data_IF_871995901772
#
_entry.id   IF_871995901772
#
_cell.length_a   1.000
_cell.length_b   1.000
_cell.length_c   1.000
_cell.angle_alpha   90.00
_cell.angle_beta   90.00
_cell.angle_gamma   90.00
#
_symmetry.space_group_name_H-M   'P 1'
#
loop_
_entity.id
_entity.type
_entity.pdbx_description
1 polymer ?
#
# COMPACT_ATOMS: atom_id res chain seq x y z
N UNK A 1 38.38 -23.91 -84.18
CA UNK A 1 36.97 -25.03 -83.35
C UNK A 1 37.39 -25.15 -81.79
N UNK A 2 36.24 -24.51 -80.70
CA UNK A 2 36.34 -24.39 -79.44
C UNK A 2 34.42 -23.64 -79.05
N UNK A 3 33.73 -24.57 -78.73
CA UNK A 3 32.34 -24.00 -78.36
C UNK A 3 32.61 -23.67 -77.19
N UNK A 4 31.77 -22.26 -76.82
CA UNK A 4 31.80 -21.54 -75.89
C UNK A 4 30.36 -22.18 -75.41
N UNK A 5 30.30 -22.55 -73.90
CA UNK A 5 29.10 -23.00 -73.35
C UNK A 5 28.87 -21.67 -71.84
N UNK A 6 27.90 -20.99 -72.41
CA UNK A 6 27.15 -20.18 -71.68
C UNK A 6 26.50 -20.86 -70.40
N UNK A 7 26.44 -20.71 -69.54
CA UNK A 7 25.82 -20.94 -67.86
C UNK A 7 24.82 -19.84 -67.51
N UNK A 8 24.01 -19.73 -67.57
CA UNK A 8 22.65 -18.86 -67.22
C UNK A 8 22.55 -19.24 -65.58
N UNK A 9 22.62 -17.83 -64.86
CA UNK A 9 22.42 -18.17 -63.73
C UNK A 9 21.62 -17.41 -63.02
N UNK A 10 20.75 -18.67 -62.33
CA UNK A 10 19.43 -18.38 -61.45
C UNK A 10 19.71 -17.42 -60.09
N UNK A 11 19.45 -16.68 -60.16
CA UNK A 11 19.41 -15.72 -58.68
C UNK A 11 18.21 -15.96 -58.48
N UNK A 12 18.62 -16.74 -56.87
CA UNK A 12 17.77 -17.06 -56.18
C UNK A 12 17.66 -15.94 -54.94
N UNK A 13 16.68 -15.60 -54.63
CA UNK A 13 17.39 -14.48 -53.50
C UNK A 13 16.44 -14.41 -52.45
N UNK A 14 17.34 -15.45 -51.64
CA UNK A 14 17.11 -15.76 -50.03
C UNK A 14 16.45 -14.67 -49.23
N UNK A 15 15.97 -14.81 -48.78
CA UNK A 15 15.44 -12.96 -47.84
C UNK A 15 15.56 -13.97 -46.84
N UNK A 16 16.80 -14.24 -45.94
CA UNK A 16 16.87 -14.23 -44.59
C UNK A 16 16.21 -13.62 -43.65
N UNK A 17 14.94 -13.43 -43.49
CA UNK A 17 13.68 -12.98 -42.52
C UNK A 17 14.55 -13.26 -41.12
N UNK A 18 15.18 -12.67 -40.57
CA UNK A 18 15.36 -12.51 -39.18
C UNK A 18 14.17 -12.57 -38.39
N UNK A 19 13.30 -13.19 -38.15
CA UNK A 19 12.70 -13.64 -37.11
C UNK A 19 13.16 -13.41 -35.74
N UNK A 20 12.84 -12.02 -35.35
CA UNK A 20 13.17 -12.08 -33.79
C UNK A 20 12.39 -13.22 -32.66
N UNK A 21 12.80 -13.53 -31.84
CA UNK A 21 12.03 -14.97 -31.35
C UNK A 21 11.33 -13.95 -30.17
N UNK A 22 10.01 -14.49 -30.41
CA UNK A 22 8.80 -13.76 -29.45
C UNK A 22 8.89 -12.99 -28.30
N UNK A 23 8.91 -12.00 -27.57
CA UNK A 23 8.89 -11.88 -26.38
C UNK A 23 8.85 -12.87 -25.41
N UNK A 24 9.56 -13.30 -24.35
CA UNK A 24 9.12 -14.66 -23.40
C UNK A 24 7.46 -13.57 -22.78
N UNK A 25 6.87 -15.05 -22.41
CA UNK A 25 5.50 -14.73 -22.07
C UNK A 25 5.48 -13.72 -20.78
N UNK A 26 4.59 -13.06 -20.60
CA UNK A 26 4.54 -12.06 -19.06
C UNK A 26 3.91 -12.94 -18.29
N UNK A 27 4.52 -12.86 -16.69
CA UNK A 27 3.88 -13.57 -15.95
C UNK A 27 2.53 -13.24 -15.67
N UNK A 28 1.89 -14.29 -15.10
CA UNK A 28 0.49 -14.01 -14.66
C UNK A 28 0.51 -13.09 -13.29
N UNK A 29 -0.82 -12.28 -13.18
CA UNK A 29 -0.82 -11.50 -12.18
C UNK A 29 -0.83 -12.02 -10.71
N UNK A 30 -0.95 -13.27 -10.50
CA UNK A 30 -0.71 -14.31 -9.57
C UNK A 30 0.79 -14.43 -9.11
N UNK A 31 1.31 -14.54 -10.05
CA UNK A 31 2.91 -14.77 -10.39
C UNK A 31 3.86 -13.21 -9.78
N UNK A 32 3.36 -12.61 -10.77
CA UNK A 32 3.59 -10.80 -10.60
C UNK A 32 3.55 -10.73 -9.08
N UNK A 33 2.19 -10.54 -8.61
CA UNK A 33 1.74 -10.25 -7.13
C UNK A 33 2.79 -11.51 -6.35
N UNK A 34 3.38 -12.33 -6.64
CA UNK A 34 3.86 -13.92 -5.39
C UNK A 34 5.77 -12.93 -5.51
N UNK A 35 5.65 -12.22 -7.15
CA UNK A 35 7.40 -11.52 -6.78
C UNK A 35 7.38 -10.65 -6.40
N UNK A 36 6.35 -9.78 -6.01
CA UNK A 36 6.31 -8.51 -5.47
C UNK A 36 6.42 -8.47 -3.96
N UNK A 37 5.84 -9.38 -3.69
CA UNK A 37 5.19 -9.67 -2.13
C UNK A 37 6.75 -10.30 -1.86
N UNK A 38 7.51 -11.31 -2.15
CA UNK A 38 8.89 -12.44 -2.02
C UNK A 38 9.52 -10.64 -1.50
N UNK A 39 9.40 -9.22 -2.70
CA UNK A 39 10.91 -8.37 -2.62
C UNK A 39 10.29 -7.65 -1.16
N UNK A 40 9.17 -7.60 -0.79
CA UNK A 40 8.66 -7.05 0.18
C UNK A 40 8.71 -7.43 1.34
N UNK A 41 8.87 -8.61 1.68
CA UNK A 41 8.94 -10.05 2.83
C UNK A 41 10.21 -9.91 3.40
N UNK A 42 11.32 -9.61 2.26
CA UNK A 42 12.88 -9.26 2.56
C UNK A 42 13.06 -7.79 3.56
N UNK A 43 12.58 -7.06 3.11
CA UNK A 43 12.18 -5.89 3.97
C UNK A 43 12.21 -6.15 5.16
N UNK A 44 10.85 -7.04 5.83
CA UNK A 44 10.51 -7.30 7.15
C UNK A 44 11.23 -8.12 7.44
N UNK A 45 11.91 -9.32 6.89
CA UNK A 45 12.78 -10.36 7.15
C UNK A 45 14.02 -9.63 7.66
N UNK A 46 14.50 -8.97 6.69
CA UNK A 46 16.13 -8.14 6.73
C UNK A 46 15.99 -7.34 7.91
N UNK A 47 15.16 -6.12 7.88
CA UNK A 47 15.35 -4.91 8.46
C UNK A 47 14.63 -4.59 10.08
N UNK A 48 14.59 -6.35 10.18
CA UNK A 48 13.99 -6.47 11.76
C UNK A 48 15.08 -6.57 12.78
N UNK A 49 15.08 -6.15 14.04
CA UNK A 49 16.12 -6.26 14.97
C UNK A 49 16.02 -7.78 15.40
N UNK A 50 16.95 -8.84 15.48
CA UNK A 50 17.18 -10.14 15.83
C UNK A 50 17.01 -9.92 17.61
N UNK A 51 17.49 -8.63 17.92
CA UNK A 51 17.18 -8.93 19.20
C UNK A 51 15.79 -8.66 19.99
N UNK A 52 14.82 -7.45 19.16
CA UNK A 52 13.59 -6.73 19.59
C UNK A 52 12.46 -7.28 18.92
N UNK A 53 12.60 -7.61 17.99
CA UNK A 53 11.56 -8.10 16.30
C UNK A 53 11.38 -6.58 16.34
N UNK A 54 11.57 -5.55 16.51
CA UNK A 54 11.21 -4.06 15.64
C UNK A 54 11.71 -4.10 14.17
N UNK A 55 11.03 -3.60 13.37
CA UNK A 55 11.25 -3.43 12.37
C UNK A 55 11.64 -1.92 12.21
N UNK A 56 12.69 -1.45 11.21
CA UNK A 56 13.06 -0.26 10.77
C UNK A 56 11.95 -0.03 10.33
N UNK A 57 11.98 1.84 10.15
CA UNK A 57 11.22 2.83 9.74
C UNK A 57 11.49 2.66 8.08
N UNK A 58 12.48 2.57 7.90
CA UNK A 58 13.09 2.75 6.41
C UNK A 58 14.36 1.76 6.58
N UNK A 59 14.63 1.17 5.45
CA UNK A 59 16.19 1.08 4.39
C UNK A 59 16.36 1.21 3.56
N UNK A 60 17.38 1.46 2.88
CA UNK A 60 18.19 1.75 1.67
C UNK A 60 17.46 0.64 0.40
N UNK A 61 16.79 0.47 -0.54
CA UNK A 61 16.27 -0.12 -1.48
C UNK A 61 17.33 -1.50 -1.78
N UNK A 62 18.64 -0.99 -1.80
CA UNK A 62 19.43 -1.52 -2.30
C UNK A 62 20.06 -2.72 -1.41
N UNK A 63 20.01 -2.55 0.07
CA UNK A 63 20.42 -2.96 1.66
C UNK A 63 21.13 -2.78 1.74
N UNK A 64 21.48 -3.19 3.04
CA UNK A 64 23.34 -2.69 3.57
C UNK A 64 23.08 -1.18 4.38
N UNK A 65 21.68 -1.39 4.73
CA UNK A 65 21.69 -0.36 5.36
C UNK A 65 21.99 -0.14 7.28
N UNK A 66 22.84 0.75 7.77
CA UNK A 66 23.09 1.07 9.12
C UNK A 66 22.65 1.78 9.82
N UNK A 67 21.35 2.05 9.48
CA UNK A 67 20.29 2.79 10.20
C UNK A 67 19.72 2.09 11.32
N UNK A 68 19.38 2.63 12.19
CA UNK A 68 18.77 1.65 13.46
C UNK A 68 17.44 2.21 13.94
N UNK A 69 16.91 3.32 13.51
CA UNK A 69 15.63 3.97 13.72
C UNK A 69 14.50 2.90 13.12
N UNK A 70 13.79 2.31 14.13
CA UNK A 70 12.63 1.29 14.36
C UNK A 70 11.17 2.13 14.19
N UNK A 71 10.72 1.69 13.70
CA UNK A 71 9.18 2.34 13.65
C UNK A 71 8.08 1.41 14.34
N UNK A 72 7.01 1.74 14.81
CA UNK A 72 5.96 0.96 15.67
C UNK A 72 4.94 0.53 14.07
N UNK A 73 4.63 1.50 13.75
CA UNK A 73 3.84 1.51 12.70
C UNK A 73 4.46 -0.05 11.73
N UNK A 74 5.87 0.31 11.20
CA UNK A 74 6.44 -1.07 10.37
C UNK A 74 6.30 -2.15 10.92
N UNK A 75 6.61 -2.02 12.61
CA UNK A 75 6.66 -3.38 13.12
C UNK A 75 5.12 -3.84 13.12
N UNK A 76 4.36 -3.42 13.22
CA UNK A 76 2.78 -4.25 12.86
C UNK A 76 2.51 -4.48 11.62
N UNK A 77 2.84 -3.72 10.20
CA UNK A 77 3.35 -4.46 9.12
C UNK A 77 4.05 -5.77 9.27
N UNK A 78 5.52 -5.21 9.74
CA UNK A 78 6.05 -6.23 9.67
C UNK A 78 5.19 -7.92 10.59
N UNK A 79 4.53 -8.06 11.21
CA UNK A 79 4.12 -9.11 12.53
C UNK A 79 3.17 -9.85 10.98
N UNK A 80 2.30 -8.84 10.22
CA UNK A 80 1.43 -9.99 9.58
C UNK A 80 2.18 -9.87 8.47
N UNK A 81 3.52 -9.80 7.53
CA UNK A 81 4.21 -9.59 6.70
C UNK A 81 4.93 -10.91 6.80
N UNK A 82 5.72 -11.65 8.09
CA UNK A 82 5.92 -12.92 9.11
C UNK A 82 4.74 -13.99 8.31
N UNK A 83 3.87 -13.58 9.29
CA UNK A 83 2.13 -14.40 8.61
C UNK A 83 2.07 -14.98 7.17
N UNK A 84 2.35 -13.51 6.43
CA UNK A 84 2.04 -14.23 5.21
C UNK A 84 3.39 -15.17 4.48
N UNK A 85 4.47 -14.44 4.72
CA UNK A 85 5.69 -15.01 4.60
C UNK A 85 6.05 -16.77 5.09
N UNK A 86 5.16 -16.99 6.56
CA UNK A 86 4.88 -18.32 6.64
C UNK A 86 3.85 -19.43 5.82
N UNK A 87 3.31 -18.45 5.35
CA UNK A 87 1.55 -19.30 4.93
C UNK A 87 2.18 -19.06 3.11
N UNK A 88 3.03 -18.53 2.58
CA UNK A 88 3.73 -18.59 1.61
C UNK A 88 5.34 -19.18 0.91
N UNK A 89 5.33 -19.26 2.20
CA UNK A 89 7.05 -20.26 2.19
C UNK A 89 7.78 -19.32 1.44
N UNK A 90 7.80 -17.97 1.97
CA UNK A 90 9.01 -17.14 1.91
C UNK A 90 10.05 -17.32 2.59
N UNK A 91 10.15 -17.61 4.13
CA UNK A 91 11.06 -17.56 4.98
C UNK A 91 11.20 -18.62 5.55
N UNK A 92 12.06 -19.31 6.84
CA UNK A 92 12.45 -20.26 7.83
C UNK A 92 11.44 -19.96 8.72
N UNK A 93 10.51 -20.98 9.11
CA UNK A 93 9.22 -20.89 9.71
C UNK A 93 9.64 -21.11 11.20
N UNK A 94 10.80 -21.16 11.92
CA UNK A 94 11.21 -21.34 12.83
C UNK A 94 12.05 -19.97 13.07
N UNK A 95 12.25 -18.81 12.71
CA UNK A 95 13.08 -18.15 12.33
C UNK A 95 11.61 -16.53 12.49
N UNK A 96 10.63 -17.01 11.50
CA UNK A 96 9.30 -16.64 11.33
C UNK A 96 8.84 -16.31 13.05
N UNK A 97 8.78 -17.58 13.34
CA UNK A 97 7.89 -17.80 14.67
C UNK A 97 8.27 -16.70 16.20
N UNK A 98 10.11 -16.78 16.00
CA UNK A 98 11.33 -16.32 16.79
C UNK A 98 10.87 -14.77 16.77
N UNK A 99 10.91 -14.34 15.63
CA UNK A 99 10.53 -12.43 15.51
C UNK A 99 9.28 -12.22 15.84
N UNK A 100 8.01 -13.47 16.04
CA UNK A 100 6.92 -12.63 15.87
C UNK A 100 6.64 -13.02 17.83
N UNK A 101 7.49 -13.69 18.43
CA UNK A 101 7.04 -13.77 19.87
C UNK A 101 7.88 -12.71 20.64
N UNK A 102 8.54 -11.84 20.28
CA UNK A 102 9.25 -10.72 20.89
C UNK A 102 8.45 -9.77 21.01
N UNK A 103 7.42 -9.56 20.14
CA UNK A 103 6.56 -8.27 19.47
C UNK A 103 4.67 -8.50 20.51
N UNK A 104 4.90 -8.28 21.41
CA UNK A 104 3.59 -8.39 22.65
C UNK A 104 3.58 -7.39 23.60
N UNK A 105 2.77 -6.38 23.65
CA UNK A 105 2.83 -5.65 24.36
C UNK A 105 1.10 -5.37 24.84
N UNK A 106 0.71 -4.95 26.13
CA UNK A 106 -0.92 -4.59 26.32
C UNK A 106 -1.19 -2.87 25.73
N UNK A 107 -1.43 -2.54 25.09
CA UNK A 107 -2.13 -1.15 25.01
C UNK A 107 -3.31 -0.39 25.66
N UNK A 108 -2.98 0.48 26.42
CA UNK A 108 -3.72 1.83 27.07
C UNK A 108 -4.84 2.98 26.42
N UNK A 109 -6.08 1.89 25.44
CA UNK A 109 -6.77 2.60 24.51
C UNK A 109 -7.07 3.92 25.03
N UNK A 110 -7.39 3.98 26.88
CA UNK A 110 -8.33 4.77 27.02
C UNK A 110 -7.62 6.02 27.50
N UNK A 111 -6.16 5.58 27.75
CA UNK A 111 -4.78 6.44 27.88
C UNK A 111 -4.25 7.72 26.99
N UNK A 112 -4.96 6.91 25.19
CA UNK A 112 -4.44 7.36 24.23
C UNK A 112 -5.52 8.32 23.84
N UNK A 113 -6.98 8.52 24.35
CA UNK A 113 -7.99 9.45 24.58
C UNK A 113 -7.50 10.68 25.22
N UNK A 114 -7.08 10.78 26.13
CA UNK A 114 -6.83 11.61 26.77
C UNK A 114 -8.08 12.62 27.09
N UNK A 115 -8.82 11.87 28.06
CA UNK A 115 -10.00 12.50 28.14
C UNK A 115 -10.74 13.29 27.27
N UNK A 116 -11.08 12.82 25.80
CA UNK A 116 -11.80 13.11 24.87
C UNK A 116 -12.70 12.07 24.45
N UNK A 117 -13.06 12.20 22.99
CA UNK A 117 -13.83 10.94 22.42
C UNK A 117 -13.45 10.75 21.54
N UNK A 118 -12.41 11.63 21.08
CA UNK A 118 -11.53 11.18 19.73
C UNK A 118 -9.89 10.66 20.60
N UNK A 119 -8.97 10.12 19.44
CA UNK A 119 -7.59 9.68 19.92
C UNK A 119 -6.60 11.26 19.66
N UNK A 120 -6.39 11.00 20.36
CA UNK A 120 -4.75 12.33 19.90
C UNK A 120 -3.83 11.74 18.92
N UNK A 121 -3.62 12.58 18.32
CA UNK A 121 -2.38 12.21 17.19
C UNK A 121 -1.03 11.98 17.74
N UNK A 122 -0.50 12.26 18.83
CA UNK A 122 0.43 12.01 19.47
C UNK A 122 0.64 12.14 20.73
N UNK A 123 1.97 12.14 21.35
CA UNK A 123 2.31 12.02 22.88
C UNK A 123 4.13 12.17 22.72
N UNK A 124 4.55 13.45 23.37
CA UNK A 124 6.21 12.96 23.80
C UNK A 124 6.05 13.17 24.89
N UNK A 125 7.39 12.54 25.43
CA UNK A 125 7.82 13.14 27.10
C UNK A 125 7.87 14.70 27.44
N UNK A 126 8.34 15.68 26.42
CA UNK A 126 8.42 17.00 26.83
C UNK A 126 7.62 17.71 26.85
N UNK A 127 6.26 17.64 25.80
CA UNK A 127 5.16 18.03 25.89
C UNK A 127 3.69 17.52 26.12
N UNK A 128 3.66 16.22 26.65
CA UNK A 128 2.80 15.60 26.68
C UNK A 128 1.19 15.36 25.31
N UNK A 129 0.35 15.39 25.50
CA UNK A 129 -0.42 14.80 24.50
C UNK A 129 -0.32 15.84 23.57
N UNK A 130 -0.40 15.54 22.25
CA UNK A 130 -0.67 16.92 21.13
C UNK A 130 -2.20 17.19 21.04
N UNK A 131 -2.35 18.70 20.82
CA UNK A 131 -3.95 19.08 20.89
C UNK A 131 -4.91 18.76 19.58
N UNK A 132 -4.03 18.28 18.77
CA UNK A 132 -4.23 17.25 17.01
C UNK A 132 -5.08 16.50 17.46
N UNK A 133 -6.38 15.76 16.84
CA UNK A 133 -6.88 14.73 17.17
C UNK A 133 -7.45 14.24 16.13
N UNK A 134 -7.32 12.70 15.91
CA UNK A 134 -8.07 11.79 14.73
C UNK A 134 -9.33 12.09 14.98
N UNK A 135 -9.89 13.05 14.51
CA UNK A 135 -11.46 13.42 14.62
C UNK A 135 -12.12 13.63 13.66
N UNK A 136 -11.41 12.78 12.15
CA UNK A 136 -11.52 13.01 10.82
C UNK A 136 -11.53 12.09 10.47
N UNK A 137 -12.37 11.43 9.52
CA UNK A 137 -12.11 9.79 8.53
C UNK A 137 -10.50 9.74 8.15
N UNK A 138 -9.98 8.99 8.66
CA UNK A 138 -8.64 8.77 7.95
C UNK A 138 -8.22 7.17 8.20
N UNK A 139 -7.02 7.10 7.60
CA UNK A 139 -5.86 5.46 7.81
C UNK A 139 -6.50 5.04 9.11
N UNK A 140 -7.02 5.87 10.12
CA UNK A 140 -6.70 5.71 11.64
C UNK A 140 -8.39 4.57 12.53
N UNK A 141 -8.76 4.10 10.99
CA UNK A 141 -10.39 3.52 11.91
C UNK A 141 -10.06 2.27 12.46
N UNK A 142 -8.56 1.89 11.60
CA UNK A 142 -8.34 0.33 12.62
C UNK A 142 -8.17 0.54 13.78
N UNK A 143 -7.46 2.12 14.49
CA UNK A 143 -7.23 2.32 15.81
C UNK A 143 -8.90 1.93 16.68
N UNK A 144 -9.73 3.13 16.47
CA UNK A 144 -11.19 2.74 16.73
C UNK A 144 -11.65 1.46 17.17
N UNK A 145 -11.38 1.15 16.27
CA UNK A 145 -12.13 -0.36 16.33
C UNK A 145 -10.93 -1.52 16.94
N UNK A 146 -9.77 -1.60 16.80
CA UNK A 146 -8.79 -2.12 18.22
C UNK A 146 -9.21 -1.72 19.12
N UNK A 147 -9.09 -0.08 19.32
CA UNK A 147 -9.38 0.40 20.71
C UNK A 147 -10.98 -0.64 21.47
N UNK A 148 -12.09 -0.40 20.61
CA UNK A 148 -13.41 -0.64 21.37
C UNK A 148 -13.38 -2.20 21.20
N UNK A 149 -12.74 -3.01 20.54
CA UNK A 149 -12.88 -4.32 20.44
C UNK A 149 -12.29 -4.75 21.50
N UNK A 150 -11.03 -4.23 22.69
CA UNK A 150 -10.36 -4.67 23.66
C UNK A 150 -10.69 -5.36 24.17
N UNK A 151 -10.41 -6.38 24.98
CA UNK A 151 -10.77 -6.88 26.16
C UNK A 151 -10.55 -6.70 27.59
N UNK A 152 -9.48 -6.05 27.53
CA UNK A 152 -8.34 -5.01 28.65
C UNK A 152 -8.75 -3.80 28.78
N UNK A 153 -8.34 -3.06 28.09
CA UNK A 153 -8.84 -1.43 27.72
C UNK A 153 -10.10 -1.09 26.99
N UNK A 154 -11.12 -1.59 26.78
CA UNK A 154 -12.19 -1.33 25.74
C UNK A 154 -12.13 0.51 26.24
N UNK A 155 -12.20 1.45 24.90
CA UNK A 155 -12.93 2.70 24.70
C UNK A 155 -14.32 2.20 24.29
N UNK A 156 -15.45 3.44 24.55
CA UNK A 156 -17.10 3.84 24.54
C UNK A 156 -16.95 3.51 22.81
N UNK A 157 -18.07 2.39 22.54
CA UNK A 157 -18.42 2.48 20.99
C UNK A 157 -18.63 4.01 20.61
N UNK A 158 -19.11 4.94 21.30
CA UNK A 158 -19.45 6.38 20.50
C UNK A 158 -18.09 6.68 20.30
N UNK A 159 -16.87 6.53 20.27
CA UNK A 159 -15.81 7.06 19.76
C UNK A 159 -15.85 6.54 18.68
N UNK A 160 -16.75 5.52 17.88
CA UNK A 160 -16.83 5.27 16.31
C UNK A 160 -17.68 6.71 16.16
N UNK A 161 -18.59 7.30 16.85
CA UNK A 161 -19.41 7.92 16.14
C UNK A 161 -19.12 9.71 16.40
N UNK A 162 -17.66 9.76 16.85
CA UNK A 162 -17.07 10.93 17.44
C UNK A 162 -16.31 11.50 15.92
N UNK A 163 -15.59 11.03 15.41
CA UNK A 163 -15.24 11.36 13.81
C UNK A 163 -16.12 11.86 13.09
N UNK A 164 -15.74 13.15 12.43
CA UNK A 164 -16.59 13.37 11.42
C UNK A 164 -16.09 12.18 9.97
N UNK A 165 -17.14 12.42 9.00
CA UNK A 165 -17.13 11.49 7.98
C UNK A 165 -17.54 12.74 6.74
N UNK A 166 -16.56 13.68 6.28
CA UNK A 166 -16.86 14.73 5.46
C UNK A 166 -17.16 13.80 3.70
N UNK A 167 -17.66 14.10 2.93
CA UNK A 167 -18.20 13.77 2.01
C UNK A 167 -18.50 15.05 0.53
N UNK A 168 -17.15 14.40 0.20
CA UNK A 168 -16.84 15.25 -1.08
C UNK A 168 -17.21 14.58 -3.01
N UNK A 169 -17.47 15.69 -3.57
CA UNK A 169 -17.42 15.41 -5.13
C UNK A 169 -16.35 15.76 -6.14
N UNK A 170 -15.82 14.51 -6.53
CA UNK A 170 -14.72 15.26 -7.79
C UNK A 170 -15.01 14.13 -9.14
N UNK A 171 -15.08 15.09 -10.29
CA UNK A 171 -15.14 14.41 -11.58
C UNK A 171 -16.86 13.71 -11.61
N UNK A 172 -17.43 13.74 -11.00
CA UNK A 172 -18.80 12.86 -10.62
C UNK A 172 -18.22 11.94 -9.79
N UNK A 173 -17.51 11.73 -9.10
CA UNK A 173 -17.33 10.60 -8.04
C UNK A 173 -17.31 11.25 -6.52
N UNK A 174 -18.61 10.76 -5.57
CA UNK A 174 -18.90 10.69 -4.45
C UNK A 174 -18.26 10.32 -3.33
N UNK A 175 -17.67 10.46 -1.98
CA UNK A 175 -16.96 9.57 -1.28
C UNK A 175 -16.54 10.39 -0.36
N UNK A 176 -16.74 9.53 0.78
CA UNK A 176 -16.30 9.95 2.62
C UNK A 176 -14.72 10.26 2.12
N UNK A 177 -14.13 11.62 2.73
CA UNK A 177 -12.68 11.54 2.74
C UNK A 177 -12.12 12.95 3.68
N UNK A 178 -10.87 13.31 4.01
CA UNK A 178 -10.90 14.02 5.03
C UNK A 178 -10.51 15.40 4.02
N UNK A 179 -9.67 16.31 4.28
CA UNK A 179 -9.54 17.68 3.24
C UNK A 179 -7.81 17.16 3.32
N UNK A 180 -6.76 16.77 3.38
CA UNK A 180 -5.71 16.08 2.91
C UNK A 180 -5.42 15.31 2.00
N UNK A 181 -7.06 15.11 1.20
CA UNK A 181 -6.63 13.85 -0.07
C UNK A 181 -5.43 13.14 -0.06
N UNK A 182 -5.31 12.57 0.89
CA UNK A 182 -3.64 11.16 0.55
C UNK A 182 -4.51 10.04 0.22
N UNK A 183 -3.88 9.57 -0.59
CA UNK A 183 -4.85 8.00 -0.56
C UNK A 183 -4.96 7.34 0.44
N UNK A 184 -3.74 6.89 1.22
CA UNK A 184 -3.51 5.85 2.13
C UNK A 184 -4.56 6.01 3.11
N UNK A 185 -5.16 7.19 3.66
CA UNK A 185 -6.40 6.92 4.10
C UNK A 185 -7.26 6.26 4.00
N UNK A 186 -7.84 5.64 2.55
CA UNK A 186 -8.35 4.81 2.35
C UNK A 186 -8.15 3.34 2.32
N UNK A 187 -6.61 3.16 2.98
CA UNK A 187 -6.03 1.86 2.67
C UNK A 187 -5.65 1.33 3.76
N UNK A 188 -5.31 1.83 4.77
CA UNK A 188 -4.63 1.33 5.89
C UNK A 188 -5.53 0.42 6.84
N UNK A 189 -6.73 0.78 7.18
CA UNK A 189 -7.51 0.08 7.72
C UNK A 189 -7.82 -1.15 7.01
N UNK A 190 -7.97 -0.99 5.96
CA UNK A 190 -8.82 -2.07 4.91
C UNK A 190 -7.54 -2.98 5.08
N UNK A 191 -6.72 -3.23 5.29
CA UNK A 191 -4.95 -4.10 5.48
C UNK A 191 -5.74 -5.49 6.11
N UNK A 192 -6.81 -5.14 7.27
CA UNK A 192 -7.03 -6.68 8.31
C UNK A 192 -8.20 -6.60 8.57
N UNK A 193 -9.17 -5.63 8.57
CA UNK A 193 -10.60 -5.44 8.47
C UNK A 193 -10.93 -5.36 7.34
N UNK A 194 -12.08 -6.73 7.18
CA UNK A 194 -12.62 -6.61 6.00
C UNK A 194 -14.29 -6.47 6.08
N UNK A 195 -14.11 -4.90 5.54
CA UNK A 195 -14.72 -4.08 4.88
C UNK A 195 -16.50 -4.29 3.90
N UNK A 196 -15.38 -5.31 3.40
CA UNK A 196 -16.38 -6.12 2.10
C UNK A 196 -17.68 -6.23 2.27
N UNK A 197 -18.97 -5.67 1.69
CA UNK A 197 -19.92 -6.11 1.65
C UNK A 197 -20.53 -5.74 3.17
N UNK A 198 -20.07 -4.78 4.04
CA UNK A 198 -20.63 -4.27 5.22
C UNK A 198 -21.07 -3.17 5.24
N UNK A 199 -21.98 -2.23 6.36
CA UNK A 199 -21.70 -0.83 6.25
C UNK A 199 -22.52 -0.49 7.78
N UNK A 200 -21.72 0.66 8.14
CA UNK A 200 -22.65 0.79 9.29
C UNK A 200 -23.28 1.99 9.01
N UNK A 201 -24.26 2.55 9.80
CA UNK A 201 -25.20 4.24 9.65
C UNK A 201 -24.69 4.99 8.75
N UNK A 202 -22.91 5.36 8.32
CA UNK A 202 -22.52 6.00 7.75
C UNK A 202 -21.91 5.68 6.17
N UNK A 203 -21.47 4.38 5.91
CA UNK A 203 -20.94 4.04 5.07
C UNK A 203 -20.49 2.51 4.65
N UNK A 204 -20.55 2.55 3.59
CA UNK A 204 -19.64 1.22 3.26
C UNK A 204 -18.20 1.29 2.61
N UNK A 205 -17.81 1.13 3.37
CA UNK A 205 -16.00 1.88 3.73
C UNK A 205 -15.42 1.31 2.80
N UNK A 206 -16.01 0.14 2.12
CA UNK A 206 -14.97 -1.04 1.32
C UNK A 206 -15.49 0.19 0.02
N UNK A 207 -16.97 0.24 -0.63
CA UNK A 207 -17.17 1.15 -1.82
C UNK A 207 -16.87 2.16 -1.84
N UNK A 208 -16.62 2.83 -0.67
CA UNK A 208 -16.18 4.32 -0.15
C UNK A 208 -14.35 4.20 -0.72
N UNK A 209 -14.07 3.34 -0.10
CA UNK A 209 -12.11 2.91 -0.91
C UNK A 209 -12.29 2.79 -2.58
N UNK A 210 -13.06 2.30 -3.30
CA UNK A 210 -12.98 2.07 -4.70
C UNK A 210 -13.77 3.12 -5.68
N UNK A 211 -14.47 4.06 -4.59
CA UNK A 211 -14.64 5.37 -5.27
C UNK A 211 -13.81 6.39 -5.24
N UNK A 212 -12.96 6.50 -3.88
CA UNK A 212 -11.97 6.99 -3.92
C UNK A 212 -10.51 7.08 -5.13
N UNK A 213 -10.52 5.80 -4.97
CA UNK A 213 -9.77 4.95 -6.01
C UNK A 213 -9.53 5.50 -7.03
N UNK A 214 -11.14 5.22 -7.74
CA UNK A 214 -11.59 5.94 -9.26
C UNK A 214 -11.39 7.32 -9.24
N UNK A 215 -11.53 8.23 -8.55
CA UNK A 215 -11.73 9.70 -8.69
C UNK A 215 -9.93 10.01 -8.19
N UNK A 216 -9.32 9.51 -7.64
CA UNK A 216 -7.50 9.93 -7.63
C UNK A 216 -6.97 9.31 -8.97
N UNK A 217 -7.71 8.15 -9.22
CA UNK A 217 -6.73 7.86 -10.81
C UNK A 217 -7.26 8.94 -11.77
N UNK A 218 -8.65 9.17 -11.90
CA UNK A 218 -9.08 10.07 -12.54
C UNK A 218 -8.53 11.68 -12.75
N UNK A 219 -8.22 11.85 -10.98
CA UNK A 219 -6.92 13.36 -11.28
C UNK A 219 -5.80 13.10 -11.32
N UNK A 220 -5.27 12.56 -11.10
CA UNK A 220 -3.54 12.06 -12.02
C UNK A 220 -4.08 12.23 -13.24
N UNK A 221 -4.40 11.75 -14.30
CA UNK A 221 -4.72 11.21 -15.60
C UNK A 221 -5.22 12.82 -15.84
N UNK A 222 -5.85 14.01 -15.13
CA UNK A 222 -6.54 14.91 -15.77
C UNK A 222 -5.04 15.77 -15.84
N UNK A 223 -3.98 15.54 -14.60
CA UNK A 223 -3.09 16.46 -14.46
C UNK A 223 -1.90 15.86 -16.06
N UNK A 224 -2.16 15.46 -16.69
CA UNK A 224 -1.13 14.85 -18.10
C UNK A 224 -0.69 15.51 -18.35
N UNK A 225 -1.59 16.96 -19.34
CA UNK A 225 -1.59 17.95 -19.87
C UNK A 225 -0.04 18.79 -19.23
N UNK A 226 -0.22 18.90 -18.03
CA UNK A 226 0.70 19.61 -17.27
C UNK A 226 2.44 18.20 -16.30
N UNK A 227 1.58 17.56 -16.80
CA UNK A 227 2.60 15.93 -16.02
C UNK A 227 2.28 14.83 -17.18
N UNK A 228 3.17 15.16 -17.82
CA UNK A 228 3.23 13.97 -18.92
C UNK A 228 3.25 12.71 -18.84
N UNK A 229 3.72 12.26 -17.81
CA UNK A 229 4.20 10.90 -17.11
C UNK A 229 2.66 10.17 -16.51
N UNK A 230 2.17 11.14 -16.25
CA UNK A 230 0.64 10.97 -16.35
C UNK A 230 -0.19 9.89 -17.14
N UNK A 231 -0.33 8.49 -16.97
CA UNK A 231 -0.83 7.82 -18.03
C UNK A 231 -1.80 6.67 -17.10
N UNK A 232 -2.38 5.80 -18.39
CA UNK A 232 -3.22 4.97 -17.77
C UNK A 232 -2.61 4.02 -16.82
N UNK A 233 -1.66 3.51 -17.02
CA UNK A 233 -0.52 2.59 -16.31
C UNK A 233 0.82 3.18 -15.44
N UNK A 234 0.26 4.49 -15.40
CA UNK A 234 1.26 5.02 -14.73
C UNK A 234 0.79 6.37 -13.92
N UNK A 235 0.34 6.21 -12.64
CA UNK A 235 -0.79 7.16 -11.69
C UNK A 235 -0.12 6.57 -10.31
N UNK A 236 -0.65 7.31 -9.13
CA UNK A 236 -0.88 7.71 -8.14
C UNK A 236 0.06 8.35 -7.02
N UNK A 237 -0.11 9.24 -6.26
CA UNK A 237 0.29 9.83 -5.06
C UNK A 237 -0.38 9.47 -3.78
N UNK A 238 0.47 9.56 -3.19
CA UNK A 238 -0.10 9.36 -1.60
C UNK A 238 1.45 10.55 -0.93
N UNK A 239 1.34 10.60 0.84
CA UNK A 239 2.27 11.09 1.32
C UNK A 239 3.50 10.25 1.26
N UNK A 240 4.42 11.06 0.81
CA UNK A 240 5.66 9.88 0.39
C UNK A 240 7.55 10.89 0.64
N UNK A 241 7.97 10.42 0.98
CA UNK A 241 9.65 11.75 0.40
C UNK A 241 9.48 12.33 -0.86
N UNK A 242 10.01 13.08 -0.81
CA UNK A 242 10.61 14.00 -2.42
C UNK A 242 12.12 14.44 -2.28
N UNK A 243 12.31 15.25 -3.87
CA UNK A 243 13.94 15.81 -3.80
C UNK A 243 13.88 16.55 -2.60
N UNK A 244 12.81 17.00 -1.90
CA UNK A 244 12.98 18.36 -1.19
C UNK A 244 12.35 17.88 0.41
N UNK A 245 12.56 16.38 0.55
CA UNK A 245 11.86 15.83 2.06
C UNK A 245 10.47 15.28 1.79
N UNK A 246 9.91 14.94 3.28
CA UNK A 246 8.58 14.30 3.32
C UNK A 246 7.73 15.53 2.50
N UNK A 247 6.52 14.69 1.66
CA UNK A 247 5.52 15.83 1.40
C UNK A 247 4.56 15.25 1.11
N UNK A 248 3.31 15.97 1.54
CA UNK A 248 1.97 14.89 1.76
C UNK A 248 1.23 15.94 0.31
N UNK A 249 1.63 15.14 -0.48
CA UNK A 249 0.79 15.03 -1.77
C UNK A 249 -0.47 15.61 -2.20
N UNK A 250 -0.52 16.36 -3.14
CA UNK A 250 -2.12 16.70 -3.11
C UNK A 250 -2.82 15.73 -4.06
N UNK A 251 -4.39 16.01 -3.97
CA UNK A 251 -5.10 14.94 -4.78
C UNK A 251 -6.80 15.62 -4.40
N UNK A 252 -7.83 14.84 -5.52
CA UNK A 252 -8.45 15.44 -5.71
C UNK A 252 -9.52 15.04 -4.26
N UNK A 253 -10.84 15.91 -3.55
CA UNK A 253 -10.96 17.03 -4.26
C UNK A 253 -10.35 18.83 -4.07
N UNK A 254 -9.13 18.61 -3.09
CA UNK A 254 -8.36 19.26 -2.79
C UNK A 254 -6.60 19.27 -3.64
N UNK A 255 -6.26 20.28 -4.14
CA UNK A 255 -5.50 19.96 -4.79
C UNK A 255 -4.23 20.70 -3.82
N UNK A 256 -3.55 19.67 -3.56
CA UNK A 256 -2.06 20.21 -2.66
C UNK A 256 -0.90 20.59 -3.82
N UNK A 257 0.53 20.47 -2.98
CA UNK A 257 1.82 20.54 -3.94
C UNK A 257 1.76 19.07 -4.68
N UNK A 258 2.24 19.60 -5.94
CA UNK A 258 2.15 18.19 -6.91
C UNK A 258 3.26 18.61 -8.03
N UNK A 259 4.20 17.67 -8.43
CA UNK A 259 5.22 17.67 -9.37
C UNK A 259 5.42 16.75 -10.49
N UNK A 260 4.59 15.72 -10.24
CA UNK A 260 4.81 14.54 -11.21
C UNK A 260 5.33 13.57 -10.55
N UNK A 261 5.36 13.18 -8.95
CA UNK A 261 6.40 12.31 -8.63
C UNK A 261 5.04 11.16 -8.76
N UNK A 262 5.48 10.18 -8.76
CA UNK A 262 4.59 8.68 -8.32
C UNK A 262 5.13 8.45 -6.92
N UNK A 263 3.74 7.78 -6.37
CA UNK A 263 4.38 6.61 -5.07
C UNK A 263 3.95 5.35 -5.22
N UNK A 264 4.40 4.96 -5.48
CA UNK A 264 3.85 2.71 -5.97
C UNK A 264 3.04 2.20 -4.97
N UNK A 265 3.39 2.78 -3.34
CA UNK A 265 2.48 2.26 -2.73
C UNK A 265 0.82 2.98 -2.71
N UNK A 266 0.58 3.27 -3.50
CA UNK A 266 -0.95 4.39 -3.71
C UNK A 266 -1.34 3.75 -4.81
N UNK A 267 -0.67 2.79 -5.83
CA UNK A 267 -1.52 1.79 -6.42
C UNK A 267 -1.38 0.45 -5.17
N UNK A 268 0.13 -0.11 -5.25
CA UNK A 268 0.15 -0.99 -4.27
C UNK A 268 -1.00 -1.45 -3.12
N UNK A 269 -1.22 -0.22 -2.45
CA UNK A 269 -2.43 -0.37 -1.10
C UNK A 269 -3.73 -0.07 -1.68
N UNK A 270 -3.94 0.25 -2.90
CA UNK A 270 -5.54 -0.06 -3.53
C UNK A 270 -5.39 -1.20 -4.58
N UNK A 271 -4.48 -2.39 -4.31
CA UNK A 271 -4.70 -3.63 -5.38
C UNK A 271 -6.59 -4.48 -5.07
N UNK A 272 -7.00 -4.14 -3.78
CA UNK A 272 -8.25 -4.96 -3.63
C UNK A 272 -9.33 -4.08 -4.38
N UNK A 273 -8.92 -2.92 -4.40
CA UNK A 273 -9.99 -1.88 -4.64
C UNK A 273 -10.23 -1.46 -6.80
N UNK A 274 -9.17 -1.64 -6.86
CA UNK A 274 -9.07 -1.61 -8.62
C UNK A 274 -7.69 -2.36 -8.98
N UNK A 275 -7.66 -3.23 -8.95
CA UNK A 275 -6.96 -4.28 -8.73
C UNK A 275 -5.98 -4.55 -10.52
N UNK A 276 -7.30 -4.56 -11.53
CA UNK A 276 -6.68 -4.69 -13.00
C UNK A 276 -5.50 -3.21 -12.82
N UNK A 277 -5.75 -1.96 -12.80
CA UNK A 277 -5.60 -0.60 -12.89
C UNK A 277 -4.17 -0.72 -12.48
N UNK A 278 -3.99 -1.15 -11.05
CA UNK A 278 -3.02 -1.26 -9.97
C UNK A 278 -2.08 -1.90 -10.31
N UNK A 279 -2.17 -3.37 -11.09
CA UNK A 279 -1.41 -4.52 -11.39
C UNK A 279 -0.51 -3.86 -12.63
N UNK A 280 -1.22 -3.00 -13.53
CA UNK A 280 -1.17 -2.34 -14.52
C UNK A 280 -0.04 -1.15 -14.63
N UNK A 281 -0.16 -0.25 -13.53
CA UNK A 281 0.96 0.39 -12.14
C UNK A 281 2.11 0.20 -12.16
N UNK A 282 2.03 -1.08 -11.69
CA UNK A 282 2.93 -1.44 -10.94
C UNK A 282 4.20 -2.30 -11.79
N UNK A 283 3.24 -3.71 -12.37
CA UNK A 283 4.06 -4.00 -13.68
C UNK A 283 4.97 -3.10 -14.71
N UNK A 284 4.09 -2.04 -14.96
CA UNK A 284 4.54 -0.65 -15.54
C UNK A 284 6.12 -0.22 -14.47
N UNK A 285 6.02 -0.11 -13.60
CA UNK A 285 7.37 0.75 -12.41
C UNK A 285 8.22 -0.11 -13.17
N UNK A 286 7.88 -1.40 -12.85
CA UNK A 286 9.39 -2.61 -12.99
C UNK A 286 9.58 -2.47 -14.08
N UNK A 287 9.15 -2.74 -14.77
CA UNK A 287 9.28 -3.13 -16.33
C UNK A 287 10.25 -1.59 -16.74
N UNK A 288 9.48 -0.55 -16.56
CA UNK A 288 10.15 0.67 -17.17
C UNK A 288 11.41 1.94 -16.33
N UNK A 289 10.89 1.43 -15.02
CA UNK A 289 11.63 2.27 -14.25
C UNK A 289 12.48 1.54 -13.06
N UNK A 290 13.94 1.31 -14.14
CA UNK A 290 14.73 0.23 -12.90
C UNK A 290 15.49 0.57 -11.46
N UNK A 291 15.38 1.73 -11.44
CA UNK A 291 16.08 2.57 -10.00
C UNK A 291 14.41 2.56 -9.45
N UNK A 292 13.48 1.99 -9.61
CA UNK A 292 12.23 2.30 -8.74
C UNK A 292 11.88 1.16 -8.34
N UNK A 293 12.39 -0.43 -8.87
CA UNK A 293 12.22 -1.44 -8.69
C UNK A 293 14.11 -2.18 -7.91
N UNK A 294 13.79 -2.84 -6.87
CA UNK A 294 15.05 -2.96 -6.24
C UNK A 294 15.00 -4.51 -5.11
N UNK A 295 15.93 -4.29 -4.17
CA UNK A 295 16.05 -5.57 -3.08
C UNK A 295 14.74 -5.73 -2.84
N UNK A 296 14.24 -4.89 -1.71
CA UNK A 296 12.85 -4.54 -0.88
C UNK A 296 11.83 -4.02 -2.07
N UNK A 297 11.74 -4.48 -3.22
CA UNK A 297 10.90 -3.88 -4.02
C UNK A 297 10.73 -2.88 -4.37
N UNK A 298 9.48 -1.82 -4.45
CA UNK A 298 9.70 -0.66 -4.80
C UNK A 298 10.48 0.80 -3.79
N UNK A 299 11.05 1.78 -4.15
CA UNK A 299 11.40 2.46 -3.94
C UNK A 299 9.78 3.20 -3.34
N UNK A 300 10.11 4.35 -1.98
CA UNK A 300 9.23 5.39 -1.44
C UNK A 300 8.34 5.80 -2.70
N UNK A 301 9.14 6.65 -3.36
CA UNK A 301 8.50 7.60 -4.50
C UNK A 301 10.15 7.95 -5.15
N UNK A 302 9.28 8.43 -6.60
CA UNK A 302 10.65 8.89 -8.17
C UNK A 302 9.60 9.74 -8.71
N UNK A 303 10.11 10.38 -9.79
CA UNK A 303 9.84 11.35 -10.35
C UNK A 303 10.32 11.22 -11.86
N UNK A 304 9.62 10.89 -12.99
CA UNK A 304 10.28 10.27 -14.00
C UNK A 304 10.64 11.84 -14.76
N UNK A 305 10.10 13.16 -14.55
CA UNK A 305 10.37 13.88 -15.47
C UNK A 305 11.55 14.96 -14.78
N UNK A 306 11.94 14.69 -13.49
CA UNK A 306 13.45 15.61 -13.32
C UNK A 306 14.31 14.03 -12.96
N UNK A 307 14.12 12.92 -13.10
CA UNK A 307 15.21 11.98 -12.55
C UNK A 307 15.20 11.29 -11.55
N UNK A 308 14.32 11.94 -10.36
CA UNK A 308 14.99 11.83 -9.20
C UNK A 308 14.44 10.41 -9.07
N UNK A 309 14.89 9.70 -8.19
CA UNK A 309 14.20 8.50 -7.44
C UNK A 309 14.95 8.36 -5.83
N UNK A 310 13.91 7.60 -5.36
CA UNK A 310 14.50 7.55 -3.77
C UNK A 310 15.21 6.85 -3.55
N UNK A 311 16.21 6.40 -2.35
CA UNK A 311 17.04 5.87 -2.40
C UNK A 311 16.43 4.62 -1.20
N UNK A 312 15.58 5.06 -0.53
CA UNK A 312 14.84 4.13 0.76
C UNK A 312 13.38 3.32 0.00
N UNK A 313 13.01 2.60 0.94
CA UNK A 313 11.75 1.26 0.74
C UNK A 313 11.85 2.18 2.70
N UNK A 314 10.29 2.54 2.60
CA UNK A 314 9.73 2.74 3.80
C UNK A 314 8.65 1.68 4.40
N UNK A 315 9.05 1.07 5.81
CA UNK A 315 8.42 -0.13 6.19
C UNK A 315 6.99 -0.14 5.89
N UNK A 316 5.97 0.98 6.08
CA UNK A 316 4.59 1.01 6.43
C UNK A 316 4.27 0.98 4.62
N UNK A 317 4.92 1.27 3.51
CA UNK A 317 4.33 1.26 2.09
C UNK A 317 4.94 -0.31 1.58
N UNK A 318 5.81 -0.68 2.24
CA UNK A 318 6.26 -2.02 1.65
C UNK A 318 5.41 -2.43 2.10
N UNK A 319 4.91 -2.37 4.13
CA UNK A 319 3.71 -2.93 4.63
C UNK A 319 2.03 -3.15 3.81
N UNK A 320 1.95 -1.95 3.46
CA UNK A 320 0.49 -1.78 2.87
C UNK A 320 0.28 -2.41 1.36
N UNK A 321 1.72 -2.52 0.85
CA UNK A 321 1.04 -2.67 -0.54
C UNK A 321 1.52 -4.47 -0.49
N UNK A 322 2.39 -5.05 0.15
CA UNK A 322 2.34 -6.50 0.82
C UNK A 322 0.96 -7.21 0.75
N UNK A 323 0.50 -6.71 1.88
CA UNK A 323 -0.80 -7.09 2.89
C UNK A 323 -2.07 -6.88 1.90
N UNK A 324 -2.59 -5.99 0.93
CA UNK A 324 -3.45 -5.41 0.23
C UNK A 324 -2.85 -6.38 -1.43
N UNK A 325 -2.07 -7.13 -1.65
CA UNK A 325 -1.63 -7.65 -2.44
C UNK A 325 -1.95 -9.34 -1.98
N UNK A 326 -1.52 -9.76 -1.22
CA UNK A 326 -2.21 -10.83 -0.06
C UNK A 326 -4.09 -10.71 -0.42
N UNK A 327 -4.36 -9.81 -0.07
CA UNK A 327 -5.51 -9.77 0.18
C UNK A 327 -6.27 -9.73 -1.15
N UNK A 328 -5.55 -9.38 -2.06
CA UNK A 328 -6.12 -9.37 -3.78
C UNK A 328 -6.02 -10.95 -4.22
N UNK A 329 -4.67 -11.56 -3.49
CA UNK A 329 -4.75 -12.90 -4.01
C UNK A 329 -5.04 -14.00 -3.17
N UNK A 330 -5.68 -13.74 -2.36
CA UNK A 330 -6.15 -15.27 -1.28
C UNK A 330 -7.10 -14.77 -0.16
N UNK A 331 -7.24 -13.21 -0.13
CA UNK A 331 -7.80 -13.01 1.16
C UNK A 331 -7.43 -13.42 2.73
N UNK A 332 -6.12 -13.90 2.63
CA UNK A 332 -5.84 -14.93 3.76
C UNK A 332 -5.19 -13.75 4.85
N UNK A 333 -5.30 -12.53 4.77
CA UNK A 333 -5.10 -11.24 5.94
C UNK A 333 -6.43 -10.99 6.80
N UNK A 334 -7.62 -11.05 5.63
CA UNK A 334 -8.89 -10.83 6.18
C UNK A 334 -9.48 -11.74 6.55
N UNK A 335 -9.41 -13.03 6.35
CA UNK A 335 -9.65 -14.43 6.70
C UNK A 335 -9.53 -14.44 8.35
N UNK A 336 -7.87 -14.46 8.14
CA UNK A 336 -7.26 -15.05 9.43
C UNK A 336 -7.20 -13.44 10.61
N UNK A 337 -7.44 -12.07 10.28
CA UNK A 337 -7.70 -11.30 11.29
C UNK A 337 -9.18 -10.85 11.44
N UNK A 338 -9.72 -11.63 10.79
CA UNK A 338 -11.47 -11.54 11.42
C UNK A 338 -11.71 -12.74 11.93
N UNK A 339 -11.06 -13.88 12.48
CA UNK A 339 -11.37 -14.76 12.98
C UNK A 339 -11.23 -14.09 14.70
N UNK A 340 -10.45 -13.44 14.88
CA UNK A 340 -10.08 -12.80 16.09
C UNK A 340 -11.61 -12.19 17.02
N UNK A 341 -11.94 -12.64 18.09
CA UNK A 341 -12.99 -12.38 18.45
C UNK A 341 -12.96 -10.91 18.79
N UNK A 342 -12.14 -10.13 19.43
CA UNK A 342 -12.05 -8.68 19.47
C UNK A 342 -12.70 -8.16 17.96
N UNK A 343 -12.35 -8.46 16.93
CA UNK A 343 -12.46 -7.54 15.53
C UNK A 343 -14.25 -7.81 15.21
N UNK A 344 -14.29 -9.14 15.93
CA UNK A 344 -15.88 -9.44 15.90
C UNK A 344 -16.95 -8.55 16.51
N UNK A 345 -16.69 -8.27 17.65
CA UNK A 345 -16.93 -7.33 18.41
C UNK A 345 -16.71 -5.89 18.18
N UNK A 346 -15.65 -5.10 17.71
CA UNK A 346 -15.74 -4.26 17.83
C UNK A 346 -16.83 -4.16 16.18
N UNK A 347 -16.57 -4.85 15.29
CA UNK A 347 -18.12 -4.37 14.07
C UNK A 347 -19.23 -4.54 14.35
N UNK A 348 -19.56 -5.58 15.65
CA UNK A 348 -20.91 -5.30 16.00
C UNK A 348 -21.41 -4.27 16.96
N UNK A 349 -20.23 -4.25 18.06
CA UNK A 349 -20.13 -2.58 18.74
C UNK A 349 -20.65 -1.43 17.89
N UNK A 350 -20.17 -1.00 16.75
CA UNK A 350 -20.04 0.09 16.04
C UNK A 350 -21.18 0.08 15.04
N UNK A 351 -21.95 -1.41 14.83
CA UNK A 351 -23.11 -1.39 13.64
C UNK A 351 -22.59 -1.47 12.45
N UNK A 352 -20.88 -2.04 12.26
CA UNK A 352 -21.45 -2.71 11.09
C UNK A 352 -21.44 -4.11 10.44
N UNK A 353 -22.34 -4.01 10.07
CA UNK A 353 -23.59 -5.05 9.00
C UNK A 353 -23.36 -5.30 8.45
N UNK A 354 -23.09 -6.92 7.32
CA UNK A 354 -23.51 -7.09 6.48
C UNK A 354 -24.76 -6.29 5.49
N UNK A 355 -24.33 -5.71 4.29
CA UNK A 355 -25.40 -4.89 3.58
C UNK A 355 -26.08 -6.35 2.44
N UNK A 356 -27.77 -6.01 2.50
CA UNK A 356 -28.59 -7.11 1.63
C UNK A 356 -28.06 -6.85 0.48
N UNK A 357 -27.91 -8.10 -0.06
CA UNK A 357 -27.87 -8.56 -1.57
C UNK A 357 -29.05 -8.02 -2.70
#
# INVERSE_FOLDING_TARGET
>A
MGAALALSACGGGGGSGSSTPPPPPSLSDDAFLDQVQRALFLYFWEQASAATGQVKDRALAGGNDTRTLSSIAATGFGLTALAIGHQRGYGDAAGIQSLATQIYDRVDWPWMLNGGTTFSMGWTPENGFFTTRWDTYSELMMLYLLAIGSTTHPVPASSWDAFTRPSLTYAGYTYITNLSASLSIHQYSHAWFDFRNRADAYANYFDNSVTATAAHRQFCLSLAPQFADYQGNLWGITASDSVDGYTVWGGPPAMGPIDGSIVPCAAGGSLAFASAECIAVLRNIQAQYSLAWQRYGFVDAFNPLSGWYDTDVLGIDAGITMLMAENQRSGFVWDTFMMNPEAQSAFAAVGLKPVAS
#
